data_IF_055839662059
#
_entry.id   IF_055839662059
#
_cell.length_a   1.000
_cell.length_b   1.000
_cell.length_c   1.000
_cell.angle_alpha   90.00
_cell.angle_beta   90.00
_cell.angle_gamma   90.00
#
_symmetry.space_group_name_H-M   'P 1'
#
loop_
_entity.id
_entity.type
_entity.pdbx_description
1 polymer ?
#
# COMPACT_ATOMS: atom_id res chain seq x y z
N UNK A 1 -15.09 -11.66 14.31
CA UNK A 1 -15.61 -12.26 13.55
C UNK A 1 -15.62 -13.80 14.31
N UNK A 2 -17.18 -13.96 14.54
CA UNK A 2 -16.79 -15.32 15.18
C UNK A 2 -17.12 -16.20 14.31
N UNK A 3 -16.05 -17.37 13.89
CA UNK A 3 -16.03 -18.18 13.38
C UNK A 3 -14.61 -18.61 12.55
N UNK A 4 -14.63 -19.96 11.92
CA UNK A 4 -13.07 -19.90 11.27
C UNK A 4 -12.61 -18.74 10.17
N UNK A 5 -11.45 -18.35 10.49
CA UNK A 5 -11.02 -17.38 9.62
C UNK A 5 -9.75 -17.39 9.11
N UNK A 6 -9.87 -17.82 7.83
CA UNK A 6 -8.62 -17.91 6.62
C UNK A 6 -8.12 -16.71 6.37
N UNK A 7 -6.62 -17.00 6.54
CA UNK A 7 -5.30 -16.16 6.32
C UNK A 7 -5.17 -16.64 4.95
N UNK A 8 -5.03 -15.57 4.38
CA UNK A 8 -4.08 -16.17 2.29
C UNK A 8 -2.94 -15.09 2.46
N UNK A 9 -1.73 -15.53 2.67
CA UNK A 9 -1.05 -14.73 2.19
C UNK A 9 -0.13 -15.12 0.76
N UNK A 10 0.14 -14.03 -0.06
CA UNK A 10 0.96 -13.85 -1.02
C UNK A 10 2.19 -14.03 -1.28
N UNK A 11 2.40 -14.99 -2.40
CA UNK A 11 4.07 -14.96 -2.53
C UNK A 11 4.76 -13.28 -2.75
N UNK A 12 5.67 -12.55 -2.51
CA UNK A 12 6.54 -11.44 -2.70
C UNK A 12 7.79 -10.96 -2.39
N UNK A 13 9.18 -12.29 -1.82
CA UNK A 13 10.06 -11.61 -1.43
C UNK A 13 10.13 -11.33 -0.05
N UNK A 14 11.36 -9.94 -0.39
CA UNK A 14 11.12 -8.94 0.41
C UNK A 14 10.34 -8.15 1.12
N UNK A 15 9.20 -7.90 0.26
CA UNK A 15 7.79 -7.17 0.52
C UNK A 15 7.22 -7.92 2.02
N UNK A 16 7.46 -9.26 2.22
CA UNK A 16 6.79 -9.78 2.74
C UNK A 16 6.51 -9.36 4.44
N UNK A 17 7.65 -8.32 4.81
CA UNK A 17 7.76 -7.87 6.05
C UNK A 17 6.24 -7.27 6.22
N UNK A 18 5.23 -6.30 4.87
CA UNK A 18 4.00 -5.98 5.27
C UNK A 18 2.49 -7.05 5.76
N UNK A 19 3.29 -8.37 5.38
CA UNK A 19 2.17 -8.99 6.18
C UNK A 19 2.51 -9.62 7.65
N UNK A 20 3.53 -9.09 8.34
CA UNK A 20 4.04 -8.98 9.66
C UNK A 20 2.93 -7.59 10.54
N UNK A 21 2.74 -7.07 9.24
CA UNK A 21 2.38 -5.89 9.88
C UNK A 21 0.18 -5.64 10.58
N UNK A 22 0.37 -6.80 9.01
CA UNK A 22 -1.01 -6.99 8.67
C UNK A 22 -1.62 -7.92 10.00
N UNK A 23 -0.52 -8.86 10.23
CA UNK A 23 -0.79 -9.93 11.32
C UNK A 23 -0.75 -9.43 12.83
N UNK A 24 0.04 -8.46 12.81
CA UNK A 24 -0.29 -7.03 14.06
C UNK A 24 -1.35 -6.96 13.95
N UNK A 25 -1.98 -6.29 13.28
CA UNK A 25 -2.87 -6.00 13.34
C UNK A 25 -4.56 -7.05 13.58
N UNK A 26 -4.62 -7.83 12.67
CA UNK A 26 -4.69 -8.70 13.17
C UNK A 26 -5.06 -9.42 14.81
N UNK A 27 -3.81 -9.76 15.12
CA UNK A 27 -3.59 -9.96 16.98
C UNK A 27 -4.53 -8.79 17.72
N UNK A 28 -4.40 -7.58 17.50
CA UNK A 28 -4.67 -6.79 18.23
C UNK A 28 -6.36 -6.62 17.73
N UNK A 29 -6.84 -7.17 17.05
CA UNK A 29 -8.21 -7.37 17.13
C UNK A 29 -9.04 -8.50 17.51
N UNK A 30 -8.17 -9.45 18.12
CA UNK A 30 -8.46 -11.08 18.45
C UNK A 30 -8.79 -11.41 17.52
N UNK A 31 -8.96 -11.15 16.47
CA UNK A 31 -8.92 -12.45 15.12
C UNK A 31 -8.36 -13.57 15.18
N UNK A 32 -8.97 -14.86 15.10
CA UNK A 32 -8.33 -15.98 15.50
C UNK A 32 -8.61 -16.93 14.02
N UNK A 33 -7.26 -17.16 14.09
CA UNK A 33 -7.47 -17.87 12.16
C UNK A 33 -7.34 -19.07 12.43
N UNK A 34 -7.77 -19.62 11.55
CA UNK A 34 -7.93 -21.22 11.99
C UNK A 34 -7.50 -22.09 10.52
N UNK A 35 -7.06 -21.28 9.51
CA UNK A 35 -6.39 -21.76 8.24
C UNK A 35 -5.47 -20.45 7.96
N UNK A 36 -4.16 -21.23 7.42
CA UNK A 36 -3.24 -19.98 6.83
C UNK A 36 -2.94 -20.45 5.71
N UNK A 37 -2.99 -20.28 4.58
CA UNK A 37 -2.40 -20.68 3.04
C UNK A 37 -1.00 -19.38 2.61
N UNK A 38 0.07 -20.16 2.01
CA UNK A 38 1.16 -18.91 1.63
C UNK A 38 1.59 -19.33 0.30
N UNK A 39 2.32 -18.82 -0.44
CA UNK A 39 2.97 -19.08 -1.45
C UNK A 39 4.35 -18.32 -0.92
N UNK A 40 5.61 -19.26 -1.45
CA UNK A 40 7.10 -18.19 -1.26
C UNK A 40 7.07 -17.67 0.02
N UNK A 41 7.44 -16.24 0.10
CA UNK A 41 7.61 -15.71 1.54
C UNK A 41 6.14 -15.59 2.03
N UNK A 42 5.13 -15.77 1.50
CA UNK A 42 3.78 -15.64 1.91
C UNK A 42 3.51 -17.58 3.23
N UNK A 43 4.23 -18.62 2.69
CA UNK A 43 4.08 -19.92 3.26
C UNK A 43 5.03 -19.50 4.26
N UNK A 44 6.16 -18.92 4.18
CA UNK A 44 6.99 -18.94 5.06
C UNK A 44 6.68 -17.60 6.19
N UNK A 45 6.23 -16.58 6.33
CA UNK A 45 5.82 -15.88 6.89
C UNK A 45 4.25 -17.13 7.86
N UNK A 46 3.50 -17.42 6.82
CA UNK A 46 2.31 -18.58 7.29
C UNK A 46 2.92 -19.23 7.74
N UNK A 47 3.84 -20.16 7.72
CA UNK A 47 4.48 -21.05 9.03
C UNK A 47 4.81 -20.59 10.63
N UNK A 48 5.34 -19.59 10.33
CA UNK A 48 4.86 -18.63 11.86
C UNK A 48 3.92 -17.72 12.12
N UNK A 49 3.02 -17.76 11.34
CA UNK A 49 1.71 -17.42 11.97
C UNK A 49 0.64 -19.41 12.26
N UNK A 50 1.21 -20.07 11.67
CA UNK A 50 0.70 -21.07 12.30
C UNK A 50 1.28 -22.03 13.38
N UNK A 51 2.56 -21.52 13.90
CA UNK A 51 3.79 -21.16 14.98
C UNK A 51 2.98 -21.04 15.91
N UNK A 52 2.47 -19.60 15.91
CA UNK A 52 2.19 -18.56 17.20
C UNK A 52 3.20 -17.82 17.23
N UNK A 53 4.20 -17.51 16.48
CA UNK A 53 5.10 -17.04 16.95
C UNK A 53 5.57 -15.67 16.06
N UNK A 54 4.94 -14.65 16.58
CA UNK A 54 4.77 -13.73 16.07
C UNK A 54 5.99 -12.56 16.78
N UNK A 55 6.80 -12.91 17.56
CA UNK A 55 7.89 -11.94 18.07
C UNK A 55 9.18 -12.77 17.36
N UNK A 56 9.03 -13.66 17.25
CA UNK A 56 9.92 -14.13 16.00
C UNK A 56 10.14 -13.81 14.75
N UNK A 57 8.52 -13.75 14.15
CA UNK A 57 8.41 -13.43 12.97
C UNK A 57 8.79 -11.79 12.89
N UNK A 58 8.47 -10.69 13.75
CA UNK A 58 8.97 -9.65 13.76
C UNK A 58 10.51 -9.32 14.04
N UNK A 59 11.06 -9.97 14.83
CA UNK A 59 12.51 -10.27 15.17
C UNK A 59 13.61 -10.16 13.84
N UNK A 60 13.24 -11.64 13.24
CA UNK A 60 13.49 -12.24 11.74
C UNK A 60 13.53 -10.86 10.55
N UNK A 61 12.41 -10.04 10.73
CA UNK A 61 11.55 -9.11 9.76
C UNK A 61 13.04 -7.75 10.10
N UNK A 62 13.21 -7.54 11.50
CA UNK A 62 13.77 -6.58 11.49
C UNK A 62 14.83 -6.45 11.62
N UNK A 63 15.95 -7.51 11.40
CA UNK A 63 16.95 -7.93 11.36
C UNK A 63 17.40 -8.55 9.84
N UNK A 64 16.54 -7.91 9.09
CA UNK A 64 16.63 -9.40 7.58
C UNK A 64 17.52 -8.18 6.60
N UNK A 65 18.30 -9.09 6.20
CA UNK A 65 19.51 -8.83 5.04
C UNK A 65 19.28 -9.81 4.23
N UNK A 66 19.76 -9.17 2.81
CA UNK A 66 19.99 -10.48 1.32
C UNK A 66 20.98 -11.51 1.76
N UNK A 67 22.13 -11.02 2.80
CA UNK A 67 23.15 -12.28 3.07
C UNK A 67 22.24 -13.50 3.84
N UNK A 68 20.93 -13.00 4.96
CA UNK A 68 20.47 -13.86 5.26
C UNK A 68 19.13 -14.57 4.83
N UNK A 69 19.16 -14.31 3.42
CA UNK A 69 18.32 -14.84 2.30
C UNK A 69 18.87 -15.84 1.06
N UNK A 70 19.98 -14.96 0.79
CA UNK A 70 20.93 -15.45 -0.14
C UNK A 70 22.39 -15.04 -0.50
N UNK A 71 23.55 -15.83 -0.61
CA UNK A 71 24.91 -15.58 -0.58
C UNK A 71 25.55 -14.85 -1.61
N UNK A 72 24.72 -13.45 -1.39
CA UNK A 72 25.23 -12.07 -2.06
C UNK A 72 24.44 -10.78 -1.36
N UNK A 73 24.83 -9.82 -1.57
CA UNK A 73 24.40 -8.31 -0.98
C UNK A 73 24.57 -7.34 -1.90
N UNK A 74 23.45 -6.95 -2.93
CA UNK A 74 23.36 -6.11 -3.83
C UNK A 74 23.73 -4.87 -2.93
N UNK A 75 24.47 -3.92 -3.43
CA UNK A 75 24.53 -2.40 -3.30
C UNK A 75 23.21 -1.60 -3.88
N UNK A 76 22.93 -0.51 -2.98
CA UNK A 76 21.70 0.21 -3.29
C UNK A 76 21.51 1.10 -2.71
N UNK A 77 20.82 2.64 -2.65
CA UNK A 77 19.69 2.78 -1.26
C UNK A 77 18.47 2.36 -2.07
N UNK A 78 17.97 1.78 -0.55
CA UNK A 78 16.81 0.83 -0.84
C UNK A 78 15.49 2.08 -1.07
N UNK A 79 15.79 3.04 -0.42
CA UNK A 79 14.53 4.15 -0.42
C UNK A 79 14.04 4.99 -1.68
N UNK A 80 15.31 5.04 -2.64
CA UNK A 80 15.03 5.77 -3.84
C UNK A 80 15.03 4.70 -5.29
N UNK A 81 14.37 4.97 -6.35
CA UNK A 81 13.71 4.50 -7.37
C UNK A 81 15.13 4.16 -8.11
N UNK A 82 16.22 5.14 -8.15
CA UNK A 82 17.88 4.62 -8.88
C UNK A 82 18.41 3.54 -8.00
N UNK A 83 18.58 3.74 -6.49
CA UNK A 83 18.94 2.82 -5.73
C UNK A 83 18.23 1.14 -5.92
N UNK A 84 16.75 0.97 -6.41
CA UNK A 84 16.09 -0.09 -6.16
C UNK A 84 16.60 -0.65 -7.31
N UNK A 85 17.16 0.60 -8.51
CA UNK A 85 17.19 0.05 -9.91
C UNK A 85 18.33 -0.68 -10.17
N UNK A 86 19.38 0.01 -9.12
CA UNK A 86 20.51 -0.56 -9.37
C UNK A 86 20.80 -1.69 -8.12
N UNK A 87 19.77 -2.22 -7.34
CA UNK A 87 20.14 -3.56 -6.63
C UNK A 87 19.48 -4.49 -7.50
N UNK A 88 18.70 -4.06 -7.92
CA UNK A 88 17.32 -5.43 -9.02
C UNK A 88 18.50 -5.75 -10.24
N UNK A 89 19.28 -4.64 -10.82
CA UNK A 89 20.05 -5.09 -11.97
C UNK A 89 21.40 -6.11 -11.30
N UNK A 90 22.03 -5.84 -10.32
CA UNK A 90 22.98 -6.67 -9.43
C UNK A 90 22.54 -7.91 -9.02
N UNK A 91 21.40 -8.15 -8.58
CA UNK A 91 20.99 -9.34 -8.43
C UNK A 91 20.37 -10.18 -9.70
N UNK A 92 20.14 -9.67 -10.86
CA UNK A 92 19.92 -10.13 -12.31
C UNK A 92 21.31 -10.62 -12.84
N UNK A 93 22.27 -9.93 -12.61
CA UNK A 93 23.45 -9.77 -12.88
C UNK A 93 24.26 -10.93 -12.25
N UNK A 94 23.66 -11.06 -11.14
CA UNK A 94 24.56 -12.09 -10.28
C UNK A 94 24.40 -13.68 -10.59
N UNK A 95 22.76 -13.87 -10.85
CA UNK A 95 21.45 -14.72 -11.08
C UNK A 95 22.67 -15.45 -12.57
N UNK A 96 22.38 -14.28 -13.54
CA UNK A 96 23.20 -14.35 -15.03
C UNK A 96 23.95 -15.29 -14.38
N UNK A 97 24.95 -14.62 -14.15
CA UNK A 97 27.06 -15.38 -13.89
C UNK A 97 27.28 -15.99 -13.49
N UNK A 98 26.00 -16.24 -12.38
CA UNK A 98 26.34 -18.03 -11.73
C UNK A 98 25.43 -19.19 -12.05
N UNK A 99 24.42 -18.72 -13.16
CA UNK A 99 23.42 -19.53 -13.28
C UNK A 99 22.42 -19.92 -11.99
N UNK A 100 22.22 -18.92 -11.42
CA UNK A 100 21.47 -18.99 -10.48
C UNK A 100 22.05 -18.68 -8.97
N UNK A 101 21.33 -17.82 -7.82
CA UNK A 101 22.18 -17.46 -6.75
C UNK A 101 21.60 -18.41 -5.74
N UNK A 102 22.81 -18.88 -4.66
CA UNK A 102 22.44 -20.01 -3.43
C UNK A 102 21.77 -19.49 -2.34
N UNK A 103 20.91 -20.22 -1.47
CA UNK A 103 19.85 -19.95 -1.17
C UNK A 103 19.97 -20.84 0.33
N UNK A 104 21.25 -21.14 0.26
CA UNK A 104 21.25 -21.95 1.77
C UNK A 104 21.45 -21.06 2.72
N UNK A 105 21.85 -19.37 2.78
CA UNK A 105 20.98 -19.17 3.73
C UNK A 105 19.63 -18.92 4.52
N UNK A 106 18.86 -18.46 3.72
CA UNK A 106 17.42 -18.69 3.96
C UNK A 106 16.95 -20.57 4.52
N UNK A 107 17.55 -21.48 3.88
CA UNK A 107 17.17 -22.60 4.57
C UNK A 107 18.00 -22.43 6.10
N UNK A 108 19.14 -22.45 6.29
CA UNK A 108 19.52 -22.27 7.57
C UNK A 108 18.39 -21.01 8.59
N UNK A 109 18.17 -19.93 8.06
CA UNK A 109 16.78 -19.30 9.06
C UNK A 109 15.57 -19.97 8.72
N UNK A 110 15.15 -20.31 8.02
CA UNK A 110 13.84 -21.58 8.28
C UNK A 110 14.71 -22.20 9.19
N UNK A 111 15.06 -23.65 9.25
CA UNK A 111 15.85 -24.50 10.11
C UNK A 111 15.96 -24.21 11.88
N UNK A 112 16.79 -22.65 11.83
CA UNK A 112 16.76 -22.15 13.43
C UNK A 112 15.46 -21.42 13.84
N UNK A 113 14.52 -21.06 12.79
CA UNK A 113 13.11 -20.72 13.48
C UNK A 113 11.96 -21.06 13.45
N UNK A 114 11.72 -22.40 12.74
CA UNK A 114 10.46 -23.26 12.16
C UNK A 114 10.76 -24.22 12.83
N UNK A 115 9.46 -24.65 13.45
CA UNK A 115 9.18 -25.84 14.84
C UNK A 115 7.99 -26.36 13.92
N UNK A 116 8.47 -27.97 13.17
CA UNK A 116 7.55 -28.06 12.22
C UNK A 116 6.40 -29.36 13.47
N UNK A 117 6.67 -29.95 14.40
CA UNK A 117 6.06 -30.29 14.95
C UNK A 117 4.85 -29.52 15.80
N UNK A 118 5.48 -28.10 16.18
CA UNK A 118 4.64 -27.23 16.54
C UNK A 118 3.64 -26.49 15.38
N UNK A 119 4.44 -26.49 14.40
CA UNK A 119 3.24 -26.02 13.20
C UNK A 119 2.04 -27.13 13.10
N UNK A 120 2.24 -28.07 13.12
CA UNK A 120 1.23 -29.53 12.97
C UNK A 120 0.73 -29.57 13.98
N UNK A 121 0.75 -29.36 15.40
CA UNK A 121 -0.03 -29.67 16.37
C UNK A 121 -0.96 -28.11 16.99
N UNK A 122 -0.54 -26.87 16.31
CA UNK A 122 -1.21 -25.79 16.04
C UNK A 122 -2.74 -25.87 16.66
N UNK A 123 -3.35 -26.50 15.89
CA UNK A 123 -4.67 -26.99 15.54
C UNK A 123 -4.96 -25.46 14.36
N UNK A 124 -4.18 -24.91 13.91
CA UNK A 124 -4.52 -24.23 12.47
C UNK A 124 -3.53 -24.83 11.31
N UNK A 125 -4.78 -24.84 10.59
CA UNK A 125 -4.74 -25.47 8.86
C UNK A 125 -3.64 -24.72 8.20
N UNK A 126 -2.64 -25.39 8.30
CA UNK A 126 -1.33 -24.46 7.00
C UNK A 126 -1.06 -25.41 6.08
N UNK A 127 -1.09 -24.85 4.69
CA UNK A 127 -1.02 -24.55 3.60
C UNK A 127 0.18 -23.92 3.25
N UNK A 128 0.70 -24.57 1.61
CA UNK A 128 1.33 -23.69 1.35
C UNK A 128 1.06 -24.15 -0.27
N UNK A 129 1.87 -23.93 -0.86
CA UNK A 129 1.89 -23.87 -2.63
C UNK A 129 3.30 -24.03 -3.27
N UNK A 130 3.95 -24.95 -4.06
CA UNK A 130 5.00 -24.65 -4.88
C UNK A 130 4.74 -25.44 -6.05
N UNK A 131 5.73 -25.45 -7.14
CA UNK A 131 5.37 -26.44 -8.57
C UNK A 131 6.69 -26.87 -8.79
N UNK A 132 6.39 -27.90 -9.55
CA UNK A 132 7.03 -29.14 -9.82
C UNK A 132 8.16 -28.23 -11.31
N UNK A 133 9.46 -28.81 -11.11
CA UNK A 133 10.40 -28.47 -12.62
C UNK A 133 11.10 -29.52 -13.14
N UNK A 134 11.21 -29.60 -14.78
CA UNK A 134 10.76 -28.54 -15.45
C UNK A 134 9.54 -28.24 -15.87
N UNK A 135 8.39 -29.19 -15.41
CA UNK A 135 6.91 -29.31 -15.98
C UNK A 135 6.04 -28.66 -15.66
N UNK A 136 6.10 -27.92 -14.42
CA UNK A 136 5.64 -26.67 -14.06
C UNK A 136 3.80 -27.33 -13.67
N UNK A 137 4.12 -28.34 -12.43
CA UNK A 137 2.83 -29.05 -12.08
C UNK A 137 2.16 -28.06 -10.88
N UNK A 138 1.29 -27.49 -10.65
CA UNK A 138 1.09 -27.56 -9.32
C UNK A 138 1.08 -28.34 -7.71
N UNK A 139 1.69 -28.35 -7.26
CA UNK A 139 1.93 -28.59 -5.83
C UNK A 139 1.44 -27.63 -4.55
N UNK A 140 -0.02 -27.93 -4.05
CA UNK A 140 -0.80 -27.91 -3.02
C UNK A 140 -0.86 -28.10 -1.69
N UNK A 141 -0.43 -28.16 -0.67
CA UNK A 141 -0.39 -29.49 0.22
C UNK A 141 -0.54 -28.46 1.80
N UNK A 142 -1.09 -29.05 2.61
CA UNK A 142 -1.15 -28.81 4.15
C UNK A 142 0.15 -29.50 5.07
N UNK A 143 0.49 -29.04 5.73
CA UNK A 143 1.45 -29.13 6.82
C UNK A 143 0.94 -30.99 7.24
N UNK A 144 0.22 -31.53 7.74
CA UNK A 144 -0.69 -32.39 7.88
C UNK A 144 -0.55 -33.37 6.57
N UNK A 145 -0.11 -33.55 5.54
CA UNK A 145 -0.40 -34.48 4.48
C UNK A 145 0.82 -34.54 4.04
N UNK A 146 1.81 -34.37 4.83
CA UNK A 146 2.92 -34.36 5.15
C UNK A 146 3.99 -34.55 6.14
N UNK A 147 5.56 -35.48 5.95
CA UNK A 147 5.97 -35.81 7.12
C UNK A 147 6.80 -34.73 7.68
N UNK A 148 6.90 -33.89 9.29
CA UNK A 148 7.34 -32.96 9.39
C UNK A 148 8.81 -32.23 9.74
N UNK A 149 9.60 -33.25 9.01
CA UNK A 149 10.85 -33.32 8.59
C UNK A 149 10.99 -32.78 7.12
N UNK A 150 9.94 -32.75 6.19
CA UNK A 150 9.72 -32.78 4.94
C UNK A 150 9.53 -30.87 4.88
N UNK A 151 8.30 -30.26 5.98
CA UNK A 151 8.18 -29.17 5.84
C UNK A 151 8.92 -28.04 5.49
N UNK A 152 10.66 -28.41 6.05
CA UNK A 152 11.13 -27.50 5.65
C UNK A 152 12.15 -27.81 4.41
N UNK A 153 11.92 -28.39 3.65
CA UNK A 153 12.25 -28.77 2.15
C UNK A 153 10.67 -28.26 0.84
N UNK A 154 9.72 -28.37 1.74
CA UNK A 154 8.67 -27.54 0.76
C UNK A 154 8.63 -26.34 1.02
N UNK A 155 8.97 -25.55 2.17
CA UNK A 155 9.32 -24.19 1.96
C UNK A 155 10.29 -23.37 1.60
N UNK A 156 11.40 -24.51 1.10
CA UNK A 156 12.52 -24.14 0.33
C UNK A 156 11.66 -24.09 -1.48
N UNK A 157 10.81 -25.20 -1.17
CA UNK A 157 10.09 -24.99 -2.86
C UNK A 157 9.33 -24.20 -3.06
N UNK A 158 9.15 -23.92 -2.49
CA UNK A 158 7.77 -22.49 -2.43
C UNK A 158 8.00 -21.50 -2.38
N UNK A 159 9.91 -21.38 -1.83
CA UNK A 159 10.59 -19.98 -2.29
C UNK A 159 11.20 -20.07 -3.49
N UNK A 160 11.69 -20.90 -4.07
CA UNK A 160 12.38 -21.02 -5.12
C UNK A 160 12.32 -20.42 -6.38
N UNK A 161 12.60 -19.18 -6.69
CA UNK A 161 12.02 -17.93 -7.52
C UNK A 161 12.97 -18.34 -8.52
N UNK A 162 12.75 -19.05 -9.63
CA UNK A 162 13.74 -18.97 -11.02
C UNK A 162 13.34 -18.42 -11.40
N UNK A 163 14.56 -17.38 -12.25
CA UNK A 163 15.49 -17.86 -12.47
C UNK A 163 16.68 -17.23 -11.85
N UNK A 164 16.11 -16.30 -10.68
CA UNK A 164 17.23 -16.03 -10.02
C UNK A 164 17.63 -17.27 -9.01
N UNK A 165 16.82 -18.14 -8.31
CA UNK A 165 17.50 -18.95 -7.22
C UNK A 165 16.98 -20.75 -8.49
N UNK A 166 18.31 -21.43 -7.94
CA UNK A 166 17.88 -22.62 -8.68
C UNK A 166 17.08 -23.16 -8.28
N UNK A 167 16.11 -24.19 -9.20
CA UNK A 167 15.18 -25.47 -8.66
C UNK A 167 15.73 -26.08 -7.55
N UNK A 168 14.66 -26.34 -6.44
CA UNK A 168 15.11 -26.96 -4.92
C UNK A 168 14.66 -28.53 -5.52
N UNK A 169 15.91 -29.39 -4.95
CA UNK A 169 15.13 -30.61 -5.24
C UNK A 169 15.21 -31.12 -4.21
N UNK A 170 14.60 -32.13 -3.76
CA UNK A 170 14.71 -33.11 -2.45
C UNK A 170 13.62 -34.55 -3.30
N UNK A 171 14.25 -36.04 -2.80
CA UNK A 171 13.03 -37.08 -3.16
C UNK A 171 13.09 -37.39 -4.48
N UNK A 172 14.23 -36.70 -5.59
CA UNK A 172 14.22 -36.89 -6.65
C UNK A 172 13.14 -36.26 -7.51
N UNK A 173 12.70 -34.97 -6.95
CA UNK A 173 11.63 -34.49 -7.42
C UNK A 173 12.40 -33.01 -7.90
N UNK A 174 12.09 -32.04 -8.52
CA UNK A 174 12.68 -30.39 -8.74
C UNK A 174 11.71 -29.51 -8.86
N UNK A 175 11.89 -28.87 -7.90
CA UNK A 175 10.81 -27.64 -7.44
C UNK A 175 10.77 -26.18 -7.47
N UNK A 176 10.08 -25.09 -8.02
CA UNK A 176 10.36 -24.06 -8.28
C UNK A 176 9.52 -23.14 -7.07
N UNK A 177 9.06 -22.26 -7.10
CA UNK A 177 8.69 -21.41 -6.11
C UNK A 177 6.77 -21.52 -6.78
N UNK A 178 6.09 -21.49 -5.90
CA UNK A 178 4.68 -21.56 -5.96
C UNK A 178 4.26 -20.88 -6.81
N UNK A 179 4.21 -19.71 -6.97
CA UNK A 179 3.90 -17.99 -7.82
C UNK A 179 3.80 -18.38 -9.10
N UNK A 180 4.10 -19.55 -9.88
CA UNK A 180 3.69 -19.98 -10.62
C UNK A 180 3.03 -20.27 -11.72
N UNK A 181 2.34 -20.71 -10.25
CA UNK A 181 1.01 -21.95 -10.12
C UNK A 181 -0.12 -20.79 -9.67
N UNK A 182 0.36 -20.64 -8.54
CA UNK A 182 -0.86 -19.86 -7.48
C UNK A 182 -0.34 -18.89 -6.68
N UNK A 183 0.13 -17.62 -7.03
CA UNK A 183 1.00 -16.81 -6.28
C UNK A 183 0.00 -16.12 -4.88
N UNK A 184 -1.13 -16.46 -4.80
CA UNK A 184 -2.16 -16.37 -3.69
C UNK A 184 -3.33 -17.29 -3.56
N UNK A 185 -2.76 -18.43 -2.85
CA UNK A 185 -3.69 -19.60 -2.68
C UNK A 185 -5.02 -19.12 -1.93
N UNK A 186 -5.55 -18.98 -2.31
CA UNK A 186 -7.14 -18.51 -1.64
C UNK A 186 -8.00 -19.74 -2.18
N UNK A 187 -7.51 -20.68 -3.06
CA UNK A 187 -8.59 -21.85 -3.42
C UNK A 187 -8.16 -22.97 -2.28
N UNK A 188 -7.04 -23.13 -1.81
CA UNK A 188 -6.24 -24.20 -1.56
C UNK A 188 -6.90 -23.29 0.35
N UNK A 189 -7.41 -22.29 0.52
CA UNK A 189 -7.27 -21.81 1.99
C UNK A 189 -9.37 -22.31 2.01
N UNK A 190 -10.03 -22.13 1.07
CA UNK A 190 -11.46 -22.33 1.00
C UNK A 190 -11.77 -23.80 1.07
N UNK A 191 -10.72 -24.96 0.59
CA UNK A 191 -10.93 -26.09 0.76
C UNK A 191 -11.26 -26.60 2.06
N UNK A 192 -10.93 -26.35 3.10
CA UNK A 192 -10.99 -26.03 4.76
C UNK A 192 -12.07 -25.24 4.98
N UNK A 193 -12.82 -24.72 4.19
CA UNK A 193 -14.27 -24.14 4.58
C UNK A 193 -14.35 -23.14 5.52
N UNK A 194 -13.44 -21.69 5.46
CA UNK A 194 -13.37 -20.33 6.45
C UNK A 194 -14.77 -20.16 6.24
N UNK A 195 -15.10 -19.69 7.43
CA UNK A 195 -16.39 -18.18 7.20
C UNK A 195 -16.20 -16.89 6.75
N UNK A 196 -15.06 -16.82 6.58
CA UNK A 196 -14.41 -15.47 6.05
C UNK A 196 -12.96 -16.05 5.19
N UNK A 197 -12.57 -14.98 4.43
CA UNK A 197 -10.99 -15.09 4.16
C UNK A 197 -10.13 -13.65 4.22
N UNK A 198 -9.14 -13.18 4.63
CA UNK A 198 -7.92 -12.17 4.95
C UNK A 198 -7.47 -12.37 3.73
N UNK A 199 -7.27 -11.82 2.80
CA UNK A 199 -6.02 -11.94 1.44
C UNK A 199 -5.46 -11.19 1.33
N UNK A 200 -3.86 -11.25 1.86
CA UNK A 200 -2.98 -10.01 1.97
C UNK A 200 -1.83 -10.35 0.32
N UNK A 201 -2.43 -9.38 -0.32
CA UNK A 201 -2.09 -9.06 -1.69
C UNK A 201 -0.40 -8.50 -1.85
N UNK A 202 0.70 -8.30 -1.95
CA UNK A 202 1.87 -8.05 -2.31
C UNK A 202 2.23 -7.56 -3.92
N UNK A 203 1.39 -7.54 -4.08
CA UNK A 203 1.21 -7.35 -5.54
C UNK A 203 2.22 -7.99 -6.57
N UNK A 204 2.72 -9.31 -6.10
CA UNK A 204 3.91 -9.59 -7.21
C UNK A 204 3.53 -10.28 -8.21
N UNK A 205 4.58 -10.10 -9.41
CA UNK A 205 4.56 -11.37 -10.73
C UNK A 205 4.35 -12.81 -10.24
N UNK A 206 3.10 -12.94 -10.70
CA UNK A 206 2.74 -14.79 -10.57
C UNK A 206 1.19 -14.56 -11.18
N UNK A 207 1.35 -16.49 -10.98
CA UNK A 207 -0.01 -16.45 -11.34
C UNK A 207 -1.21 -16.58 -10.38
N UNK A 208 -2.12 -15.93 -11.03
CA UNK A 208 -3.48 -15.81 -9.83
C UNK A 208 -4.20 -16.88 -10.58
N UNK A 209 -4.92 -17.42 -9.61
CA UNK A 209 -5.64 -18.70 -9.85
C UNK A 209 -7.04 -18.11 -10.05
N UNK A 210 -7.81 -18.23 -10.75
CA UNK A 210 -8.90 -17.96 -10.74
C UNK A 210 -10.28 -18.27 -9.56
N UNK A 211 -10.66 -17.17 -8.82
CA UNK A 211 -11.93 -18.29 -7.52
C UNK A 211 -12.93 -17.71 -8.53
N UNK A 212 -13.55 -18.77 -8.89
CA UNK A 212 -14.88 -18.00 -9.44
C UNK A 212 -16.13 -18.58 -8.60
N UNK A 213 -15.80 -18.81 -7.24
CA UNK A 213 -17.12 -18.18 -6.38
C UNK A 213 -16.06 -18.66 -4.64
N UNK A 214 -16.21 -17.20 -4.62
CA UNK A 214 -15.90 -17.29 -3.18
C UNK A 214 -17.47 -17.36 -2.29
N UNK A 215 -17.68 -18.17 -1.94
CA UNK A 215 -19.45 -18.75 -1.30
C UNK A 215 -19.42 -18.06 0.26
N UNK A 216 -17.85 -16.85 0.70
CA UNK A 216 -17.41 -16.42 2.02
C UNK A 216 -16.82 -15.16 1.35
N UNK A 217 -17.11 -14.50 2.46
CA UNK A 217 -16.55 -12.52 2.57
C UNK A 217 -15.28 -12.68 2.46
N UNK A 218 -14.58 -11.76 1.88
CA UNK A 218 -13.06 -12.08 0.83
C UNK A 218 -12.60 -10.72 1.48
N UNK A 219 -11.99 -9.95 2.54
CA UNK A 219 -11.42 -8.85 2.89
C UNK A 219 -10.19 -9.00 2.21
N UNK A 220 -10.01 -8.08 1.40
CA UNK A 220 -8.16 -7.67 0.58
C UNK A 220 -7.74 -7.09 1.04
N UNK A 221 -6.37 -6.35 1.63
CA UNK A 221 -5.33 -6.20 2.30
C UNK A 221 -4.11 -6.20 1.40
N UNK A 222 -4.37 -4.63 0.53
CA UNK A 222 -3.07 -4.48 0.04
C UNK A 222 -2.61 -2.99 -0.31
N UNK A 223 -1.33 -2.96 -0.26
CA UNK A 223 -0.62 -1.94 -0.78
C UNK A 223 -0.71 -0.89 -1.88
N UNK A 224 -1.36 0.61 -1.54
CA UNK A 224 -1.21 1.50 -2.71
C UNK A 224 -0.05 1.92 -2.74
N UNK A 225 0.76 1.98 -1.88
CA UNK A 225 2.59 2.62 -1.70
C UNK A 225 3.05 1.23 -2.12
N UNK A 226 4.40 1.82 -2.86
CA UNK A 226 5.45 0.86 -3.01
C UNK A 226 6.29 -0.19 -2.47
N UNK A 227 6.09 -1.34 -2.32
CA UNK A 227 6.84 -2.13 -0.95
C UNK A 227 8.04 -2.25 -1.55
N UNK A 228 8.63 -1.81 -2.71
CA UNK A 228 10.22 -2.09 -3.27
C UNK A 228 10.34 -3.13 -3.87
N UNK A 229 11.80 -3.51 -4.51
CA UNK A 229 11.87 -5.01 -5.09
C UNK A 229 11.74 -5.80 -4.59
N UNK A 230 11.31 -7.40 -5.33
CA UNK A 230 10.93 -8.63 -4.79
C UNK A 230 12.05 -9.36 -4.11
N UNK A 231 13.22 -8.73 -4.50
CA UNK A 231 14.33 -9.77 -4.03
C UNK A 231 15.58 -8.42 -3.47
N UNK A 232 14.79 -7.76 -2.71
CA UNK A 232 15.36 -6.46 -1.76
C UNK A 232 15.38 -7.09 0.03
N UNK A 233 15.89 -7.46 0.51
CA UNK A 233 15.81 -7.39 2.08
C UNK A 233 16.69 -6.57 2.82
N UNK A 234 16.56 -5.76 3.30
CA UNK A 234 17.06 -4.28 4.13
C UNK A 234 16.56 -4.36 5.03
N UNK A 235 16.49 -4.33 6.49
CA UNK A 235 15.65 -4.11 7.75
C UNK A 235 14.84 -2.76 8.14
N UNK A 236 15.44 -1.64 7.83
CA UNK A 236 15.01 -0.47 7.47
C UNK A 236 13.87 -0.53 6.55
N UNK A 237 13.62 -0.67 5.40
CA UNK A 237 12.69 -0.80 4.36
C UNK A 237 11.88 -2.15 4.74
N UNK A 238 12.33 -2.90 5.24
CA UNK A 238 11.16 -3.97 6.06
C UNK A 238 10.42 -3.58 7.35
N UNK A 239 11.06 -2.47 8.09
CA UNK A 239 10.38 -1.77 9.41
C UNK A 239 9.38 -0.86 8.89
N UNK A 240 9.57 -0.05 7.36
CA UNK A 240 8.84 0.53 6.74
C UNK A 240 7.06 -0.25 6.07
N UNK A 241 7.17 -1.22 5.88
CA UNK A 241 6.49 -2.28 5.31
C UNK A 241 6.37 -2.77 6.18
N UNK A 242 6.31 -3.15 7.49
CA UNK A 242 5.52 -3.52 8.54
C UNK A 242 4.50 -2.46 8.77
N UNK A 243 5.09 -1.32 9.44
CA UNK A 243 4.38 -0.58 9.61
C UNK A 243 3.08 0.11 8.68
N UNK A 244 3.59 -0.22 6.80
CA UNK A 244 2.17 -0.09 6.40
C UNK A 244 1.39 -0.76 6.49
N UNK A 245 1.61 -2.48 6.59
CA UNK A 245 0.68 -3.10 5.91
C UNK A 245 0.02 -3.07 7.42
N UNK A 246 0.77 -2.94 8.72
CA UNK A 246 -0.31 -2.49 10.34
C UNK A 246 -1.73 -1.42 9.76
N UNK A 247 -1.26 -0.54 9.57
CA UNK A 247 -2.34 0.65 8.76
C UNK A 247 -2.74 0.62 7.86
N UNK A 248 -2.62 -0.19 6.78
CA UNK A 248 -3.57 -1.20 5.81
C UNK A 248 -5.01 -1.66 6.30
N UNK A 249 -4.17 -2.60 7.21
CA UNK A 249 -5.14 -3.58 7.78
C UNK A 249 -5.60 -2.80 8.90
N UNK A 250 -5.73 -1.41 9.71
CA UNK A 250 -6.55 -1.05 10.67
C UNK A 250 -7.63 -0.36 9.54
N UNK A 251 -7.02 0.29 8.48
CA UNK A 251 -8.03 1.22 7.22
C UNK A 251 -8.82 0.34 6.78
N UNK A 252 -8.72 -1.07 6.35
CA UNK A 252 -9.59 -2.41 5.89
C UNK A 252 -10.74 -2.94 7.14
N UNK A 253 -10.14 -3.05 8.16
CA UNK A 253 -10.72 -2.96 9.17
C UNK A 253 -12.15 -2.23 9.68
N UNK A 254 -11.65 -0.49 9.28
CA UNK A 254 -12.58 0.41 9.42
C UNK A 254 -12.28 1.23 10.74
N UNK A 255 -10.82 0.85 11.06
CA UNK A 255 -10.32 1.35 12.56
C UNK A 255 -9.47 2.45 12.58
N UNK A 256 -8.94 3.01 10.89
CA UNK A 256 -8.70 4.48 10.21
C UNK A 256 -9.84 4.19 8.95
N UNK A 257 -9.53 5.66 8.73
CA UNK A 257 -10.32 6.35 7.57
C UNK A 257 -8.92 6.65 6.57
N UNK A 258 -9.22 6.66 5.30
CA UNK A 258 -8.64 7.09 4.23
C UNK A 258 -8.17 6.04 3.33
N UNK A 259 -7.29 6.38 2.03
CA UNK A 259 -6.70 5.25 1.27
C UNK A 259 -5.09 5.36 1.25
N UNK A 260 -4.48 5.72 1.47
CA UNK A 260 -2.97 5.83 1.68
C UNK A 260 -2.85 6.75 2.59
N UNK A 261 -3.08 7.47 3.06
CA UNK A 261 -2.88 8.39 4.45
C UNK A 261 -4.09 7.76 5.55
N UNK A 262 -3.37 7.35 7.14
CA UNK A 262 -4.91 7.21 8.27
C UNK A 262 -5.38 8.32 8.88
N UNK A 263 -6.47 8.70 8.71
CA UNK A 263 -7.06 9.19 9.64
C UNK A 263 -7.92 8.42 10.73
N UNK A 264 -8.04 8.89 12.34
CA UNK A 264 -8.84 8.72 13.04
C UNK A 264 -10.51 8.68 12.65
N UNK A 265 -10.64 7.71 13.00
CA UNK A 265 -12.14 7.54 12.55
C UNK A 265 -13.60 8.91 12.96
N UNK A 266 -13.71 9.27 12.36
CA UNK A 266 -15.03 10.24 12.16
C UNK A 266 -14.09 11.97 11.70
N UNK A 267 -12.50 11.73 11.58
CA UNK A 267 -12.01 12.85 11.24
C UNK A 267 -13.03 13.65 10.07
N UNK A 268 -13.00 14.94 9.64
CA UNK A 268 -13.38 15.76 8.76
C UNK A 268 -14.97 15.23 8.47
N UNK A 269 -15.71 14.91 9.48
CA UNK A 269 -17.22 14.43 9.61
C UNK A 269 -17.81 15.83 9.38
N UNK A 270 -17.72 16.81 9.69
CA UNK A 270 -18.24 18.06 9.81
C UNK A 270 -18.19 18.81 8.41
N UNK A 271 -16.87 18.80 7.92
CA UNK A 271 -16.44 19.46 6.77
C UNK A 271 -16.73 18.83 5.39
N UNK A 272 -17.27 16.96 5.76
CA UNK A 272 -18.28 16.33 4.69
C UNK A 272 -19.58 17.03 4.10
N UNK A 273 -19.88 17.72 5.30
CA UNK A 273 -21.63 18.37 5.17
C UNK A 273 -21.22 19.61 4.09
N UNK A 274 -20.27 20.37 4.98
CA UNK A 274 -19.82 21.53 4.20
C UNK A 274 -19.03 21.87 2.95
N UNK A 275 -18.64 20.58 2.48
CA UNK A 275 -17.71 20.09 1.28
C UNK A 275 -18.52 20.55 -0.09
N UNK A 276 -19.53 19.48 0.16
CA UNK A 276 -20.65 19.31 -1.06
C UNK A 276 -21.04 20.51 -1.47
N UNK A 277 -21.95 21.87 -0.58
CA UNK A 277 -22.14 22.94 -0.55
C UNK A 277 -21.54 23.41 -1.49
N UNK A 278 -19.98 23.30 -0.75
CA UNK A 278 -19.00 24.75 -1.16
C UNK A 278 -18.41 24.38 -2.38
N UNK A 279 -18.28 23.04 -2.90
CA UNK A 279 -17.64 22.96 -4.56
C UNK A 279 -18.61 23.45 -5.61
N UNK A 280 -20.40 22.49 -4.96
CA UNK A 280 -21.03 23.41 -5.96
C UNK A 280 -21.23 24.90 -5.99
N UNK A 281 -20.50 25.57 -4.67
CA UNK A 281 -20.62 27.17 -4.84
C UNK A 281 -19.82 27.73 -6.05
N UNK A 282 -18.02 26.93 -5.43
CA UNK A 282 -17.13 27.17 -6.33
C UNK A 282 -17.31 26.83 -7.65
N UNK A 283 -17.63 26.12 -8.52
CA UNK A 283 -18.31 25.53 -9.50
C UNK A 283 -18.92 26.63 -10.14
N UNK A 284 -20.23 27.06 -9.72
CA UNK A 284 -20.84 27.85 -10.37
C UNK A 284 -20.04 29.59 -10.38
N UNK A 285 -19.77 29.87 -9.15
CA UNK A 285 -18.75 30.83 -9.40
C UNK A 285 -17.48 30.91 -10.36
N UNK A 286 -16.58 29.79 -10.18
CA UNK A 286 -15.50 29.97 -11.47
C UNK A 286 -15.97 29.24 -12.34
N UNK A 287 -17.12 28.82 -12.87
CA UNK A 287 -17.15 28.11 -14.17
C UNK A 287 -19.17 27.75 -14.49
N UNK A 288 -19.35 29.07 -14.57
CA UNK A 288 -20.90 29.92 -14.63
C UNK A 288 -21.34 29.12 -15.70
N UNK A 289 -20.99 28.01 -16.21
CA UNK A 289 -22.07 28.10 -17.61
C UNK A 289 -22.49 27.92 -18.44
N UNK A 290 -22.61 29.63 -18.76
CA UNK A 290 -23.29 30.29 -19.75
C UNK A 290 -23.03 30.63 -21.25
N UNK A 291 -22.18 29.48 -21.59
CA UNK A 291 -21.34 28.72 -23.09
C UNK A 291 -21.34 27.94 -23.20
N UNK A 292 -21.13 27.06 -24.53
CA UNK A 292 -20.51 25.97 -24.40
C UNK A 292 -18.96 25.78 -24.24
N UNK A 293 -18.33 26.74 -24.62
CA UNK A 293 -16.95 26.39 -23.82
C UNK A 293 -16.64 26.53 -22.59
N UNK A 294 -17.66 27.00 -21.63
CA UNK A 294 -17.62 26.82 -20.08
C UNK A 294 -17.86 25.72 -19.74
N UNK A 295 -18.73 24.93 -20.44
CA UNK A 295 -19.23 23.61 -20.01
C UNK A 295 -17.95 22.60 -19.96
N UNK A 296 -17.31 22.72 -21.14
CA UNK A 296 -16.32 21.75 -21.79
C UNK A 296 -15.06 22.29 -20.92
N UNK A 297 -14.39 23.13 -20.06
CA UNK A 297 -13.58 23.54 -19.48
C UNK A 297 -14.05 23.09 -17.86
N UNK A 298 -15.58 23.26 -17.67
CA UNK A 298 -15.94 22.30 -16.31
C UNK A 298 -15.84 21.04 -16.51
N UNK A 299 -16.39 20.27 -17.33
CA UNK A 299 -16.13 18.96 -17.50
C UNK A 299 -14.96 18.23 -17.32
N UNK A 300 -14.00 18.97 -17.89
CA UNK A 300 -12.54 18.69 -17.95
C UNK A 300 -11.67 18.99 -16.91
N UNK A 301 -11.64 20.03 -15.63
CA UNK A 301 -11.75 20.08 -14.69
C UNK A 301 -12.09 19.34 -13.78
N UNK A 302 -13.51 18.60 -13.38
CA UNK A 302 -14.00 17.95 -12.97
C UNK A 302 -13.47 16.65 -12.95
N UNK A 303 -12.94 15.65 -14.68
CA UNK A 303 -12.17 14.69 -14.65
C UNK A 303 -11.29 15.14 -14.16
N UNK A 304 -10.21 15.96 -14.51
CA UNK A 304 -9.06 15.86 -13.80
C UNK A 304 -8.75 16.37 -12.30
N UNK A 305 -9.80 16.82 -11.20
CA UNK A 305 -9.65 16.46 -10.23
C UNK A 305 -10.54 15.30 -9.45
N UNK A 306 -11.24 14.64 -9.97
CA UNK A 306 -11.64 13.21 -9.97
C UNK A 306 -10.34 12.40 -10.34
N UNK A 307 -9.83 12.50 -11.50
CA UNK A 307 -8.42 11.63 -11.37
C UNK A 307 -7.37 12.09 -10.68
N UNK A 308 -7.22 13.01 -10.41
CA UNK A 308 -6.46 13.56 -8.78
C UNK A 308 -6.34 12.74 -7.53
N UNK A 309 -7.95 12.52 -7.66
CA UNK A 309 -8.91 12.07 -5.84
C UNK A 309 -8.41 10.54 -5.97
N UNK A 310 -9.02 10.04 -7.54
CA UNK A 310 -8.64 8.48 -7.40
C UNK A 310 -7.16 8.09 -7.50
N UNK A 311 -5.94 8.59 -7.60
CA UNK A 311 -4.88 8.81 -7.56
C UNK A 311 -4.20 8.78 -6.85
N UNK A 312 -4.40 9.60 -5.80
CA UNK A 312 -3.93 10.28 -4.46
C UNK A 312 -4.88 9.58 -2.89
N UNK A 313 -6.07 9.01 -3.52
CA UNK A 313 -6.78 8.37 -2.52
C UNK A 313 -7.31 7.44 -3.44
N UNK A 314 -8.45 6.67 -2.93
CA UNK A 314 -9.21 5.59 -3.44
C UNK A 314 -10.68 5.66 -3.70
N UNK A 315 -11.36 5.32 -5.00
CA UNK A 315 -12.75 5.18 -4.91
C UNK A 315 -13.68 5.36 -3.73
N UNK A 316 -13.45 4.28 -2.69
CA UNK A 316 -14.23 4.27 -1.56
C UNK A 316 -14.17 4.98 -0.50
N UNK A 317 -13.14 5.71 -0.23
CA UNK A 317 -12.54 7.06 0.36
C UNK A 317 -13.84 8.18 -0.45
N UNK A 318 -13.34 8.65 -1.60
CA UNK A 318 -13.90 9.44 -2.45
C UNK A 318 -15.44 9.31 -2.26
N UNK A 319 -16.18 8.42 -2.25
CA UNK A 319 -17.73 8.09 -2.36
C UNK A 319 -18.25 8.13 -1.22
N UNK A 320 -17.27 7.50 0.06
CA UNK A 320 -18.16 7.80 1.07
C UNK A 320 -17.81 9.43 2.61
N UNK A 321 -16.22 9.67 1.30
CA UNK A 321 -15.73 11.18 2.38
C UNK A 321 -14.81 11.85 1.76
N UNK A 322 -15.53 12.31 0.78
CA UNK A 322 -14.72 13.36 -0.17
C UNK A 322 -13.84 14.11 0.25
N UNK A 323 -13.85 14.81 1.78
CA UNK A 323 -13.05 15.76 2.68
C UNK A 323 -11.79 14.71 3.00
N UNK A 324 -12.01 13.58 3.71
CA UNK A 324 -10.57 13.16 3.25
C UNK A 324 -10.05 12.39 2.29
N UNK A 325 -10.61 12.29 1.00
CA UNK A 325 -9.82 12.48 -0.06
C UNK A 325 -9.17 13.56 -0.28
N UNK A 326 -9.59 14.72 -0.04
CA UNK A 326 -8.84 15.59 -0.55
C UNK A 326 -7.83 16.28 0.60
N UNK A 327 -8.31 15.91 1.97
CA UNK A 327 -7.05 15.31 3.20
C UNK A 327 -5.73 14.78 2.55
N UNK A 328 -5.52 13.90 1.58
CA UNK A 328 -4.81 12.90 1.28
C UNK A 328 -4.34 13.62 0.08
N UNK A 329 -5.09 14.13 -0.81
CA UNK A 329 -4.67 15.05 -2.09
C UNK A 329 -3.21 16.01 -0.74
N UNK A 330 -3.95 16.96 0.17
CA UNK A 330 -3.03 17.89 0.39
C UNK A 330 -1.85 17.28 0.80
N UNK A 331 -1.93 16.09 2.01
CA UNK A 331 -0.77 15.06 2.63
C UNK A 331 0.05 15.10 1.50
N UNK A 332 -0.41 14.49 0.66
CA UNK A 332 0.81 14.32 -0.29
C UNK A 332 1.64 15.32 -1.19
N UNK A 333 0.71 16.72 -1.34
CA UNK A 333 1.53 17.37 -1.75
C UNK A 333 2.12 18.29 -1.22
N UNK A 334 1.47 18.35 0.60
CA UNK A 334 2.69 18.81 1.46
C UNK A 334 3.51 17.64 1.81
N UNK A 335 3.82 16.64 1.50
CA UNK A 335 4.97 15.54 1.53
C UNK A 335 4.62 14.75 3.27
N UNK A 336 3.52 14.99 4.03
CA UNK A 336 3.22 14.18 5.19
C UNK A 336 3.71 12.65 4.90
N UNK A 337 3.70 12.25 6.12
CA UNK A 337 4.25 10.79 6.26
C UNK A 337 2.90 9.91 5.66
N UNK A 338 2.80 8.92 4.94
CA UNK A 338 1.94 8.02 5.12
C UNK A 338 2.19 7.22 6.34
N UNK A 339 3.06 7.32 7.10
CA UNK A 339 3.27 6.16 8.33
C UNK A 339 2.55 6.84 9.74
N UNK A 340 2.38 7.77 9.35
CA UNK A 340 1.50 8.47 10.87
C UNK A 340 0.22 8.23 10.40
N UNK A 341 -0.41 8.39 11.85
CA UNK A 341 -2.32 8.30 11.97
C UNK A 341 -2.70 9.88 12.50
N UNK A 342 -3.35 10.49 11.63
CA UNK A 342 -3.25 12.10 11.67
C UNK A 342 -4.71 12.25 12.69
N UNK A 343 -5.43 12.95 13.31
CA UNK A 343 -6.20 13.57 14.02
C UNK A 343 -6.58 14.40 13.46
N UNK A 344 -7.86 15.16 12.78
CA UNK A 344 -8.62 16.25 12.27
C UNK A 344 -7.62 17.28 12.75
N UNK A 345 -7.76 17.68 14.24
CA UNK A 345 -6.44 18.27 14.61
C UNK A 345 -4.80 18.60 14.72
N UNK A 346 -4.63 17.23 14.57
CA UNK A 346 -3.14 17.47 14.35
C UNK A 346 -2.66 17.39 12.85
N UNK A 347 -3.45 17.08 11.84
CA UNK A 347 -3.45 17.25 10.55
C UNK A 347 -3.47 18.80 9.95
N UNK A 348 -4.63 19.29 10.85
CA UNK A 348 -4.81 20.90 10.76
C UNK A 348 -3.53 21.86 10.92
N UNK A 349 -3.00 21.24 12.08
CA UNK A 349 -2.26 22.27 13.20
C UNK A 349 -1.02 22.13 12.30
N UNK A 350 -0.61 20.80 11.44
CA UNK A 350 0.69 20.48 10.90
C UNK A 350 0.44 21.20 9.51
N UNK A 351 -0.62 21.68 9.18
CA UNK A 351 -1.35 21.65 7.50
C UNK A 351 -0.58 23.28 7.43
N UNK A 352 -1.57 23.84 8.27
CA UNK A 352 -1.02 25.37 8.36
C UNK A 352 0.06 26.06 8.71
N UNK A 353 1.07 24.93 9.78
CA UNK A 353 2.09 25.45 10.09
C UNK A 353 3.03 25.18 8.69
N UNK A 354 3.06 24.48 8.32
CA UNK A 354 3.89 24.42 6.38
C UNK A 354 3.50 25.49 6.17
N UNK A 355 1.37 25.42 5.73
CA UNK A 355 1.47 27.06 4.81
C UNK A 355 1.87 27.94 5.10
N UNK A 356 2.01 28.37 6.60
CA UNK A 356 2.80 29.65 7.04
C UNK A 356 4.25 30.12 6.54
N UNK A 357 5.02 28.72 6.30
CA UNK A 357 6.50 28.88 6.05
C UNK A 357 6.46 29.21 4.76
N UNK A 358 5.75 29.03 3.72
CA UNK A 358 5.90 29.48 2.26
C UNK A 358 5.61 30.97 1.61
N UNK A 359 6.56 31.44 1.15
CA UNK A 359 6.21 32.61 0.46
C UNK A 359 4.55 32.61 -0.15
N UNK A 360 4.35 33.95 -0.33
CA UNK A 360 2.75 34.81 -0.67
C UNK A 360 2.88 35.18 -1.77
N UNK A 361 2.67 35.27 -2.75
CA UNK A 361 2.44 35.69 -4.13
C UNK A 361 0.57 36.31 -4.70
N UNK A 362 0.72 37.66 -5.24
CA UNK A 362 -0.57 37.93 -5.53
C UNK A 362 -0.51 37.39 -7.26
N UNK A 363 -1.50 37.06 -7.19
CA UNK A 363 -1.82 36.31 -8.70
C UNK A 363 -2.04 37.23 -9.72
N UNK A 364 -2.41 38.53 -8.98
CA UNK A 364 -2.56 39.55 -10.26
C UNK A 364 -1.37 40.12 -10.53
N UNK A 365 -0.06 40.23 -10.12
CA UNK A 365 1.19 40.82 -10.34
C UNK A 365 2.01 39.60 -11.12
N UNK A 366 1.08 38.31 -11.47
CA UNK A 366 1.78 37.08 -11.99
C UNK A 366 1.39 37.76 -13.46
N UNK A 367 2.56 38.04 -14.32
CA UNK A 367 2.82 38.26 -15.87
C UNK A 367 2.26 37.02 -17.04
N UNK A 368 3.27 36.35 -16.80
CA UNK A 368 3.34 35.23 -17.44
C UNK A 368 3.13 33.91 -16.82
N UNK A 369 2.26 33.48 -16.82
CA UNK A 369 1.61 31.94 -16.29
C UNK A 369 2.49 30.72 -16.59
N UNK A 370 2.64 30.85 -17.78
CA UNK A 370 3.45 29.62 -18.26
C UNK A 370 4.67 29.60 -17.99
N UNK A 371 5.73 30.99 -17.89
CA UNK A 371 6.88 31.27 -17.73
C UNK A 371 6.99 30.99 -15.51
N UNK A 372 5.83 31.34 -15.14
CA UNK A 372 5.69 31.55 -13.90
C UNK A 372 5.49 29.80 -13.00
N UNK A 373 4.97 28.86 -13.83
CA UNK A 373 4.65 27.32 -13.99
C UNK A 373 5.88 26.88 -14.04
N UNK A 374 6.76 26.95 -15.18
CA UNK A 374 8.35 26.44 -15.55
C UNK A 374 9.07 26.58 -14.26
N UNK A 375 9.05 27.66 -13.19
CA UNK A 375 9.97 28.01 -12.66
C UNK A 375 9.85 27.57 -10.73
N UNK A 376 8.54 27.53 -11.08
CA UNK A 376 7.60 26.81 -9.62
C UNK A 376 7.65 25.12 -9.68
N UNK A 377 9.32 24.72 -8.62
CA UNK A 377 8.80 23.21 -8.79
C UNK A 377 7.86 22.47 -7.85
N UNK A 378 8.18 23.58 -6.46
CA UNK A 378 7.52 23.18 -5.58
C UNK A 378 6.07 23.32 -5.62
N UNK A 379 4.96 22.43 -5.30
CA UNK A 379 3.48 22.13 -5.40
C UNK A 379 2.82 22.82 -4.84
N UNK A 380 3.62 22.91 -3.26
CA UNK A 380 3.21 23.36 -1.88
C UNK A 380 2.81 25.18 -2.23
N UNK A 381 3.96 25.56 -3.03
CA UNK A 381 3.89 27.35 -3.13
C UNK A 381 2.10 27.71 -4.17
N UNK A 382 1.95 26.36 -5.26
CA UNK A 382 0.81 26.48 -5.69
C UNK A 382 -0.47 26.49 -4.55
N UNK A 383 -0.06 25.36 -4.05
CA UNK A 383 -1.52 25.27 -2.91
C UNK A 383 -1.79 26.49 -2.01
N UNK A 384 -0.60 27.40 -1.51
CA UNK A 384 -0.69 28.44 -0.56
C UNK A 384 -1.26 29.69 -1.75
N UNK A 385 -0.78 29.87 -2.95
CA UNK A 385 -1.09 30.86 -3.81
C UNK A 385 -2.65 30.83 -4.11
N UNK A 386 -3.47 29.29 -4.34
CA UNK A 386 -4.85 29.19 -4.27
C UNK A 386 -5.74 29.15 -3.17
N UNK A 387 -5.03 28.77 -2.23
CA UNK A 387 -5.56 29.39 -1.13
C UNK A 387 -5.83 30.27 -0.68
N UNK A 388 -4.78 31.45 -0.83
CA UNK A 388 -4.56 32.46 -0.82
C UNK A 388 -6.21 33.77 -1.68
N UNK A 389 -6.00 33.00 -3.07
CA UNK A 389 -6.94 33.64 -4.35
C UNK A 389 -8.32 33.14 -3.55
N UNK A 390 -8.57 32.24 -3.37
CA UNK A 390 -10.06 31.80 -2.46
C UNK A 390 -10.32 32.45 -1.18
N UNK A 391 -9.48 33.00 -0.67
CA UNK A 391 -9.90 33.75 0.52
C UNK A 391 -9.94 35.28 0.19
N UNK A 392 -9.18 35.55 -0.98
CA UNK A 392 -9.25 36.80 -1.26
C UNK A 392 -10.84 36.65 -2.35
N UNK A 393 -10.89 36.20 -3.62
CA UNK A 393 -12.11 36.24 -4.03
C UNK A 393 -13.32 36.44 -3.23
N UNK A 394 -13.57 35.32 -2.38
CA UNK A 394 -14.76 34.86 -1.12
C UNK A 394 -15.05 36.37 -0.90
N UNK A 395 -14.14 37.76 -0.18
CA UNK A 395 -14.31 38.79 0.03
C UNK A 395 -14.64 39.95 -0.88
N UNK A 396 -14.11 39.53 -2.17
CA UNK A 396 -13.91 40.90 -3.42
C UNK A 396 -15.42 40.58 -3.99
N UNK A 397 -15.74 39.02 -3.89
CA UNK A 397 -16.81 38.47 -4.55
C UNK A 397 -16.24 38.55 -6.19
N UNK A 398 -15.66 38.53 -6.43
CA UNK A 398 -14.85 38.64 -7.53
C UNK A 398 -13.73 37.35 -8.31
N UNK A 399 -14.33 37.22 -9.38
CA UNK A 399 -13.08 35.81 -10.40
C UNK A 399 -12.63 36.12 -10.67
N UNK A 400 -11.09 35.01 -10.27
CA UNK A 400 -9.86 35.23 -10.80
C UNK A 400 -9.68 34.34 -12.17
N UNK A 401 -9.53 34.86 -13.61
CA UNK A 401 -9.72 34.27 -14.34
C UNK A 401 -8.00 32.99 -14.55
N UNK A 402 -7.45 33.94 -13.96
CA UNK A 402 -5.56 33.46 -14.45
C UNK A 402 -5.45 31.82 -13.05
N UNK A 403 -6.44 31.94 -12.12
CA UNK A 403 -6.53 31.16 -11.27
C UNK A 403 -7.66 29.66 -11.97
N UNK A 404 -8.44 30.03 -12.86
CA UNK A 404 -8.71 28.94 -13.62
C UNK A 404 -7.97 28.17 -14.12
N UNK A 405 -7.17 29.10 -15.14
CA UNK A 405 -6.04 28.82 -15.74
C UNK A 405 -4.96 27.62 -15.04
N UNK A 406 -4.30 27.63 -14.23
CA UNK A 406 -3.81 27.46 -12.87
C UNK A 406 -4.28 26.12 -12.50
N UNK A 407 -5.52 25.95 -12.21
CA UNK A 407 -6.39 24.98 -11.68
C UNK A 407 -6.24 24.10 -12.41
N UNK A 408 -6.36 24.15 -14.10
CA UNK A 408 -6.09 23.06 -15.05
C UNK A 408 -4.87 22.80 -15.13
N UNK A 409 -3.83 23.75 -14.75
CA UNK A 409 -2.58 22.86 -14.73
C UNK A 409 -2.13 22.35 -13.97
N UNK A 410 -2.17 22.83 -12.49
CA UNK A 410 -2.22 21.93 -11.26
C UNK A 410 -2.95 21.65 -10.45
N UNK A 411 -3.86 20.73 -10.75
CA UNK A 411 -5.15 20.32 -9.82
C UNK A 411 -4.69 19.30 -8.67
N UNK A 412 -3.42 18.85 -8.37
CA UNK A 412 -2.72 18.53 -7.25
C UNK A 412 -2.95 19.86 -6.28
N UNK A 413 -2.08 20.75 -6.54
CA UNK A 413 -2.18 21.95 -5.64
C UNK A 413 -3.73 22.71 -5.40
N UNK A 414 -4.26 22.82 -6.53
CA UNK A 414 -5.68 23.28 -6.48
C UNK A 414 -6.67 22.75 -5.36
N UNK A 415 -6.28 21.42 -5.54
CA UNK A 415 -7.19 20.70 -4.11
C UNK A 415 -7.02 20.87 -2.87
N UNK A 416 -5.60 20.80 -3.00
CA UNK A 416 -4.54 21.02 -1.57
C UNK A 416 -5.23 22.08 -1.22
N UNK A 417 -5.17 23.20 -1.88
CA UNK A 417 -4.97 24.85 -1.42
C UNK A 417 -6.93 24.91 -0.96
N UNK A 418 -7.05 24.49 -1.89
CA UNK A 418 -9.01 24.22 -1.69
C UNK A 418 -9.36 23.29 -0.34
N UNK A 419 -8.43 22.74 0.31
CA UNK A 419 -8.62 21.92 1.28
C UNK A 419 -8.27 22.67 2.18
N UNK A 420 -7.00 23.47 2.12
CA UNK A 420 -6.92 24.52 3.02
C UNK A 420 -8.19 25.49 3.25
N UNK A 421 -8.70 25.77 2.06
CA UNK A 421 -9.32 26.87 2.51
C UNK A 421 -10.66 26.33 3.55
N UNK A 422 -11.26 25.53 3.08
CA UNK A 422 -12.16 24.79 3.79
C UNK A 422 -11.89 24.77 5.54
N UNK A 423 -10.75 24.11 5.87
CA UNK A 423 -10.32 24.02 7.10
C UNK A 423 -10.29 25.13 7.34
N UNK A 424 -10.06 26.44 7.12
CA UNK A 424 -9.95 27.52 7.68
C UNK A 424 -10.75 28.00 8.79
N UNK A 425 -10.51 28.80 9.85
CA UNK A 425 -11.23 29.32 11.19
C UNK A 425 -12.14 30.02 10.64
N UNK A 426 -13.67 29.76 10.14
CA UNK A 426 -14.47 30.85 10.42
C UNK A 426 -13.97 31.93 10.96
N UNK A 427 -13.77 33.34 10.17
CA UNK A 427 -13.64 34.99 10.59
C UNK A 427 -15.14 35.22 11.32
N UNK A 428 -15.56 34.62 12.90
CA UNK A 428 -16.81 35.59 13.15
C UNK A 428 -16.88 37.00 13.15
N UNK A 429 -17.03 37.06 11.75
CA UNK A 429 -18.01 38.45 11.55
C UNK A 429 -18.18 38.38 10.01
N UNK A 430 -18.92 38.36 9.69
CA UNK A 430 -20.27 38.62 9.15
C UNK A 430 -21.60 38.40 9.30
N UNK A 431 -21.85 39.39 10.42
CA UNK A 431 -23.69 40.11 10.39
C UNK A 431 -24.09 40.68 8.92
#
# INVERSE_FOLDING_TARGET
MKGKTGLVLSGGGGRGAYQIGVWQALREKDIQISVVTGTSVGALNGALVAQGDYETAVNIWAEITSKKIMNFEPKGDVFTKKGQLQITKAVAQKAIREKCIDQTPLKKLIETHLLPERIISSGIDFGFTAATYPTIRPVRLFADEIAPEKLVDYLMASSACFPFFKPYSFDGTSYIDGGYTDYIPISLALSKKPNAIIAVDLKAPGFRRPVFRADVPVTWIESKSDLGFLLMFDADYARVNIRRGYLDAKRAFGDHIGGIYSFEKGSFSELHQKFQRVIQSLLQQYFPGKGMGDEAVRKRLIRLALRVLLTKSDKKTMEHNPAVACAEVAASVFHFSPLDVYTEKSFTDKLFAELSLLPSWDIEKIGDLSAFLQNITDERILAKLFYSVLCQDQVSNRRNSKASVLAALAPDAFLAGFFCFLLRPEQKNFQ
#
